data_IF_745389999807
#
_entry.id   IF_745389999807
#
_cell.length_a   1.000
_cell.length_b   1.000
_cell.length_c   1.000
_cell.angle_alpha   90.00
_cell.angle_beta   90.00
_cell.angle_gamma   90.00
#
_symmetry.space_group_name_H-M   'P 1'
#
loop_
_entity.id
_entity.type
_entity.pdbx_description
1 polymer ?
#
# COMPACT_ATOMS: atom_id res chain seq x y z
N UNK A 1 -10.85 -19.23 16.88
CA UNK A 1 -11.86 -18.93 15.57
C UNK A 1 -11.72 -17.67 15.39
N UNK A 2 -11.50 -16.04 16.22
CA UNK A 2 -11.33 -15.00 15.78
C UNK A 2 -9.97 -14.83 15.61
N UNK A 3 -9.13 -15.46 16.03
CA UNK A 3 -7.54 -14.90 15.39
C UNK A 3 -7.31 -15.98 14.35
N UNK A 4 -8.38 -17.56 13.75
CA UNK A 4 -8.20 -17.28 12.60
C UNK A 4 -8.78 -17.07 11.55
N UNK A 5 -10.01 -15.55 12.09
CA UNK A 5 -10.85 -14.74 11.18
C UNK A 5 -9.68 -13.66 10.92
N UNK A 6 -8.75 -13.36 11.98
CA UNK A 6 -8.02 -12.02 11.30
C UNK A 6 -7.03 -12.15 10.71
N UNK A 7 -6.40 -13.83 10.89
CA UNK A 7 -5.06 -14.07 10.09
C UNK A 7 -5.87 -14.33 8.35
N UNK A 8 -7.11 -14.67 7.95
CA UNK A 8 -7.62 -15.24 6.66
C UNK A 8 -7.74 -13.37 6.05
N UNK A 9 -8.54 -12.53 7.26
CA UNK A 9 -8.65 -10.88 6.49
C UNK A 9 -6.65 -10.11 6.41
N UNK A 10 -5.88 -10.62 7.09
CA UNK A 10 -4.59 -10.33 6.93
C UNK A 10 -3.56 -10.57 5.65
N UNK A 11 -4.27 -12.19 5.39
CA UNK A 11 -3.93 -12.72 4.62
C UNK A 11 -4.15 -12.31 2.61
N UNK A 12 -5.86 -11.88 2.90
CA UNK A 12 -6.61 -11.40 1.80
C UNK A 12 -6.04 -10.01 1.80
N UNK A 13 -5.70 -8.87 2.57
CA UNK A 13 -5.31 -7.79 2.65
C UNK A 13 -4.07 -7.56 1.87
N UNK A 14 -3.17 -8.46 2.26
CA UNK A 14 -1.70 -8.54 1.81
C UNK A 14 -1.81 -8.93 0.14
N UNK A 15 -2.66 -9.74 -0.25
CA UNK A 15 -3.13 -9.98 -1.46
C UNK A 15 -3.46 -8.62 -2.54
N UNK A 16 -4.35 -8.16 -1.67
CA UNK A 16 -5.42 -7.07 -2.19
C UNK A 16 -4.00 -6.19 -2.46
N UNK A 17 -3.23 -5.46 -2.01
CA UNK A 17 -1.74 -5.57 -1.69
C UNK A 17 -0.84 -5.40 -2.84
N UNK A 18 -0.66 -6.96 -3.43
CA UNK A 18 -0.07 -7.22 -4.19
C UNK A 18 -0.27 -6.29 -5.40
N UNK A 19 -2.19 -6.99 -5.64
CA UNK A 19 -2.79 -6.41 -6.70
C UNK A 19 -2.57 -4.93 -7.19
N UNK A 20 -2.64 -4.32 -5.82
CA UNK A 20 -2.87 -2.50 -5.77
C UNK A 20 -0.68 -2.07 -6.31
N UNK A 21 -0.37 -2.91 -5.69
CA UNK A 21 1.26 -2.58 -6.00
C UNK A 21 1.54 -3.02 -7.89
N UNK A 22 0.84 -4.39 -8.19
CA UNK A 22 1.08 -4.26 -9.61
C UNK A 22 0.27 -3.53 -10.41
N UNK A 23 -0.99 -2.85 -9.94
CA UNK A 23 -1.48 -1.61 -10.51
C UNK A 23 -1.04 -0.45 -10.90
N UNK A 24 0.46 -0.52 -9.55
CA UNK A 24 1.05 0.92 -10.20
C UNK A 24 1.88 0.42 -11.28
N UNK A 25 1.32 1.82 -12.44
CA UNK A 25 2.39 1.75 -13.69
C UNK A 25 3.30 2.18 -13.09
N UNK A 26 4.78 0.81 -13.16
CA UNK A 26 6.11 1.41 -13.42
C UNK A 26 6.98 2.59 -13.68
N UNK A 27 6.30 3.62 -12.61
CA UNK A 27 7.50 4.95 -12.96
C UNK A 27 8.92 4.93 -12.84
N UNK A 28 9.49 4.00 -13.86
CA UNK A 28 10.60 3.94 -13.82
C UNK A 28 11.40 5.43 -13.91
N UNK A 29 11.40 6.25 -12.48
CA UNK A 29 11.72 7.38 -12.50
C UNK A 29 13.15 7.25 -12.00
N UNK A 30 13.96 6.20 -11.84
CA UNK A 30 15.18 5.56 -11.29
C UNK A 30 16.15 7.21 -10.98
N UNK A 31 17.28 7.28 -11.03
CA UNK A 31 17.85 8.47 -10.29
C UNK A 31 17.19 9.83 -10.51
N UNK A 32 16.73 10.00 -12.21
CA UNK A 32 16.33 11.09 -13.01
C UNK A 32 14.88 11.46 -12.40
N UNK A 33 13.96 11.05 -11.43
CA UNK A 33 13.02 11.25 -10.90
C UNK A 33 13.35 12.49 -9.34
N UNK A 34 14.46 11.27 -8.83
CA UNK A 34 15.09 12.06 -7.91
C UNK A 34 15.86 13.37 -8.35
N UNK A 35 16.16 13.52 -9.30
CA UNK A 35 16.83 15.11 -10.10
C UNK A 35 15.67 15.92 -10.79
N UNK A 36 14.40 14.80 -10.57
CA UNK A 36 13.33 15.77 -11.05
C UNK A 36 12.37 16.07 -10.29
N UNK A 37 12.96 16.19 -8.97
CA UNK A 37 12.03 16.51 -7.35
C UNK A 37 12.36 17.80 -7.31
N UNK A 38 12.74 18.53 -7.97
CA UNK A 38 12.76 20.04 -8.57
C UNK A 38 11.68 21.09 -9.12
N UNK A 39 11.64 20.28 -10.24
CA UNK A 39 10.54 20.60 -11.36
C UNK A 39 9.50 19.69 -11.69
N UNK A 40 8.41 19.93 -11.23
CA UNK A 40 7.16 19.99 -11.79
C UNK A 40 6.12 20.35 -10.57
N UNK A 41 5.83 21.32 -9.52
CA UNK A 41 5.01 22.04 -9.50
C UNK A 41 3.22 21.76 -10.22
N UNK A 42 3.18 21.15 -11.31
CA UNK A 42 2.48 20.82 -12.37
C UNK A 42 2.22 19.77 -13.44
N UNK A 43 2.53 18.48 -12.51
CA UNK A 43 1.70 17.26 -12.53
C UNK A 43 0.53 17.66 -12.44
N UNK A 44 -0.67 17.56 -13.37
CA UNK A 44 -2.14 16.88 -13.55
C UNK A 44 -1.85 15.83 -13.50
N UNK A 45 -1.35 14.63 -12.57
CA UNK A 45 -1.45 13.64 -12.25
C UNK A 45 -2.81 13.23 -12.28
N UNK A 46 -3.44 11.86 -13.13
CA UNK A 46 -4.42 12.25 -13.22
C UNK A 46 -4.82 11.53 -11.43
N UNK A 47 -6.29 12.22 -11.71
CA UNK A 47 -6.89 12.43 -10.28
C UNK A 47 -7.16 10.51 -9.66
N UNK A 48 -7.12 9.99 -11.19
CA UNK A 48 -6.75 7.67 -10.87
C UNK A 48 -5.76 7.68 -9.78
N UNK A 49 -4.88 8.17 -10.51
CA UNK A 49 -3.46 7.66 -9.74
C UNK A 49 -3.07 8.47 -8.69
N UNK A 50 -3.35 9.53 -7.89
CA UNK A 50 -3.35 10.28 -6.77
C UNK A 50 -4.71 9.30 -5.62
N UNK A 51 -5.72 8.60 -6.44
CA UNK A 51 -6.78 7.42 -6.06
C UNK A 51 -6.01 6.21 -5.40
N UNK A 52 -5.47 5.74 -6.11
CA UNK A 52 -4.76 4.59 -6.10
C UNK A 52 -3.62 4.73 -5.11
N UNK A 53 -2.65 5.64 -4.66
CA UNK A 53 -1.97 5.69 -3.87
C UNK A 53 -2.39 6.27 -2.66
N UNK A 54 -3.31 6.50 -2.70
CA UNK A 54 -3.68 6.61 -1.03
C UNK A 54 -4.86 5.76 -1.02
N UNK A 55 -5.34 4.93 -2.03
CA UNK A 55 -6.15 3.17 -1.19
C UNK A 55 -4.71 2.86 -1.09
N UNK A 56 -3.57 2.31 -1.82
CA UNK A 56 -2.22 1.66 -1.33
C UNK A 56 -1.45 1.95 -0.01
N UNK A 57 -1.93 2.98 0.43
CA UNK A 57 -1.13 3.32 1.26
C UNK A 57 -2.17 2.78 2.89
N UNK A 58 -3.45 3.02 2.63
CA UNK A 58 -4.60 2.54 3.53
C UNK A 58 -4.46 1.75 3.49
N UNK A 59 -4.28 0.57 2.87
CA UNK A 59 -4.21 -0.92 2.47
C UNK A 59 -3.05 -1.19 3.34
N UNK A 60 -1.73 -0.79 3.03
CA UNK A 60 -0.92 -0.97 3.62
C UNK A 60 -0.58 -0.47 5.07
N UNK A 61 -1.23 0.49 5.48
CA UNK A 61 -1.05 0.76 7.20
C UNK A 61 -2.17 -0.47 7.93
N UNK A 62 -3.24 -1.07 7.00
CA UNK A 62 -4.08 -2.19 8.04
C UNK A 62 -3.26 -3.39 7.42
N UNK A 63 -2.56 -3.78 6.42
CA UNK A 63 -1.83 -5.07 6.56
C UNK A 63 -0.53 -4.96 7.74
N UNK A 64 0.01 -3.63 7.38
CA UNK A 64 1.52 -3.58 9.32
C UNK A 64 0.45 -3.46 10.31
N UNK A 65 -0.66 -2.55 10.50
CA UNK A 65 -1.12 -2.83 11.74
C UNK A 65 -1.75 -4.40 12.14
N UNK A 66 -2.41 -4.95 10.72
CA UNK A 66 -2.71 -6.52 11.23
C UNK A 66 -1.41 -7.45 11.77
N UNK A 67 -0.50 -7.15 10.85
CA UNK A 67 1.03 -7.98 11.36
C UNK A 67 1.29 -7.30 13.25
N UNK A 68 1.20 -6.57 13.57
CA UNK A 68 1.49 -6.20 14.10
C UNK A 68 0.55 -6.80 15.69
N UNK A 69 -0.60 -6.46 15.42
CA UNK A 69 -1.55 -7.37 16.27
C UNK A 69 -1.49 -9.00 16.58
N UNK A 70 -1.33 -9.21 15.33
CA UNK A 70 -1.21 -10.94 15.46
C UNK A 70 0.16 -11.33 15.80
N UNK A 71 1.49 -10.51 16.22
CA UNK A 71 2.26 -11.22 16.03
C UNK A 71 2.87 -10.93 17.93
N UNK A 72 1.83 -9.44 18.12
CA UNK A 72 2.06 -9.52 19.51
C UNK A 72 1.69 -10.17 20.75
N UNK A 73 1.11 -11.15 19.84
CA UNK A 73 0.50 -12.32 21.06
C UNK A 73 -1.03 -11.19 21.81
N UNK A 74 -1.33 -10.56 21.69
CA UNK A 74 -2.50 -9.82 22.86
C UNK A 74 -3.78 -10.64 23.07
N UNK A 75 -4.34 -11.52 21.55
CA UNK A 75 -5.24 -11.77 21.54
C UNK A 75 -5.10 -13.13 21.44
N UNK A 76 -5.60 -14.18 22.77
CA UNK A 76 -6.10 -15.57 22.56
C UNK A 76 -6.94 -15.68 22.18
#
# INVERSE_FOLDING_TARGET
MLISAITWIWVSSGLLLIFLVLLHSPKGDGMGGLAASGSSMFSSASSAESTLNKATWTCLAIFLGLAIILSAGWLK
#
